data_IF_111129930324
#
_entry.id   IF_111129930324
#
_cell.length_a   1.000
_cell.length_b   1.000
_cell.length_c   1.000
_cell.angle_alpha   90.00
_cell.angle_beta   90.00
_cell.angle_gamma   90.00
#
_symmetry.space_group_name_H-M   'P 1'
#
loop_
_entity.id
_entity.type
_entity.pdbx_description
1 polymer ?
#
# COMPACT_ATOMS: atom_id res chain seq x y z
N UNK A 1 -0.79 7.08 2.47
CA UNK A 1 -2.03 7.15 3.30
C UNK A 1 -2.89 6.12 2.71
N UNK A 2 -3.45 5.50 4.02
CA UNK A 2 -3.89 4.09 3.56
C UNK A 2 -5.43 4.39 3.95
N UNK A 3 -6.68 3.65 2.93
CA UNK A 3 -7.50 3.65 2.87
C UNK A 3 -8.31 2.00 3.19
N UNK A 4 -8.92 1.65 3.94
CA UNK A 4 -9.78 0.41 3.81
C UNK A 4 -11.08 0.30 4.13
N UNK A 5 -12.09 -1.06 3.68
CA UNK A 5 -12.97 -1.58 4.09
C UNK A 5 -13.35 -2.71 3.95
N UNK A 6 -13.88 -3.54 4.82
CA UNK A 6 -14.19 -5.05 4.80
C UNK A 6 -15.17 -4.92 3.57
N UNK A 7 -14.73 -6.32 2.62
CA UNK A 7 -15.36 -6.84 2.06
C UNK A 7 -16.37 -7.85 2.28
N UNK A 8 -17.07 -8.65 0.91
CA UNK A 8 -17.66 -9.75 1.34
C UNK A 8 -17.00 -10.93 0.70
N UNK A 9 -16.15 -10.83 0.61
CA UNK A 9 -15.30 -11.74 -0.19
C UNK A 9 -14.28 -12.50 1.14
N UNK A 10 -13.71 -13.91 1.35
CA UNK A 10 -12.71 -13.65 2.02
C UNK A 10 -11.31 -13.90 1.71
N UNK A 11 -11.24 -12.77 0.48
CA UNK A 11 -10.01 -12.41 -0.43
C UNK A 11 -9.31 -10.87 0.13
N UNK A 12 -8.03 -10.79 0.03
CA UNK A 12 -7.82 -9.54 -0.23
C UNK A 12 -7.55 -8.81 -1.14
N UNK A 13 -7.95 -7.53 -1.25
CA UNK A 13 -8.05 -6.22 -2.66
C UNK A 13 -6.75 -5.37 -2.26
N UNK A 14 -6.35 -5.24 -3.60
CA UNK A 14 -5.06 -3.99 -2.80
C UNK A 14 -5.60 -3.20 -4.41
N UNK A 15 -5.74 -1.76 -3.81
CA UNK A 15 -5.59 -0.70 -5.19
C UNK A 15 -4.46 0.50 -4.78
N UNK A 16 -3.97 0.79 -5.97
CA UNK A 16 -3.10 1.89 -5.51
C UNK A 16 -3.39 3.37 -6.42
N UNK A 17 -3.60 4.32 -5.64
CA UNK A 17 -3.92 5.71 -6.37
C UNK A 17 -2.68 6.39 -6.24
N UNK A 18 -2.13 7.32 -7.62
CA UNK A 18 -1.55 7.91 -7.61
C UNK A 18 -1.73 9.31 -8.45
N UNK A 19 -1.69 10.36 -7.67
CA UNK A 19 -2.48 11.71 -8.03
C UNK A 19 -2.08 12.21 -9.49
N UNK A 20 -2.29 13.06 -9.99
CA UNK A 20 -1.70 13.74 -11.46
C UNK A 20 -0.53 14.81 -10.88
N UNK A 21 -0.78 15.37 -9.21
CA UNK A 21 -0.50 16.14 -9.11
C UNK A 21 1.37 15.52 -8.29
N UNK A 22 1.63 14.32 -8.41
CA UNK A 22 2.81 14.01 -8.20
C UNK A 22 3.71 13.47 -9.52
N UNK A 23 3.58 14.06 -10.66
CA UNK A 23 4.40 13.95 -12.09
C UNK A 23 3.71 13.24 -12.84
N UNK A 24 4.42 13.31 -14.23
CA UNK A 24 4.13 12.76 -15.41
C UNK A 24 3.78 11.53 -15.09
N UNK A 25 3.69 10.62 -16.43
CA UNK A 25 3.04 9.18 -16.81
C UNK A 25 4.36 8.32 -16.18
N UNK A 26 5.15 8.30 -16.35
CA UNK A 26 6.70 8.03 -16.03
C UNK A 26 6.68 7.46 -14.77
N UNK A 27 6.89 9.27 -14.04
CA UNK A 27 6.89 9.07 -12.51
C UNK A 27 5.82 8.39 -11.87
N UNK A 28 5.06 8.92 -12.33
CA UNK A 28 3.38 8.10 -11.42
C UNK A 28 3.26 6.42 -11.83
N UNK A 29 4.18 5.79 -12.80
CA UNK A 29 4.24 4.43 -13.47
C UNK A 29 5.25 3.76 -12.27
N UNK A 30 6.50 4.77 -11.89
CA UNK A 30 7.52 4.30 -11.35
C UNK A 30 7.03 4.12 -9.95
N UNK A 31 6.26 5.18 -9.11
CA UNK A 31 5.52 5.48 -7.51
C UNK A 31 4.74 4.37 -7.70
N UNK A 32 3.74 4.09 -8.48
CA UNK A 32 2.78 2.32 -8.34
C UNK A 32 3.44 0.91 -8.66
N UNK A 33 4.94 1.22 -9.48
CA UNK A 33 5.81 -0.26 -9.20
C UNK A 33 6.51 -0.25 -7.52
N UNK A 34 7.15 0.68 -7.28
CA UNK A 34 7.31 0.80 -6.13
C UNK A 34 6.47 0.13 -4.83
N UNK A 35 5.42 1.02 -4.83
CA UNK A 35 4.13 0.85 -4.32
C UNK A 35 4.03 -0.55 -4.67
N UNK A 36 3.72 -1.14 -5.10
CA UNK A 36 3.20 -2.48 -5.46
C UNK A 36 4.04 -3.45 -4.98
N UNK A 37 5.57 -3.84 -5.11
CA UNK A 37 6.33 -3.90 -4.55
C UNK A 37 6.76 -4.13 -3.05
N UNK A 38 6.51 -3.47 -2.41
CA UNK A 38 6.64 -3.09 -1.63
C UNK A 38 5.27 -3.34 -0.38
N UNK A 39 4.16 -3.68 -1.07
CA UNK A 39 3.05 -4.93 -0.37
C UNK A 39 3.26 -5.89 -0.83
N UNK A 40 3.63 -6.50 -1.70
CA UNK A 40 3.42 -7.88 -2.20
C UNK A 40 4.20 -8.22 -1.20
N UNK A 41 5.15 -8.22 -0.51
CA UNK A 41 5.69 -9.28 0.75
C UNK A 41 4.78 -9.19 2.13
N UNK A 42 3.90 -8.05 2.00
CA UNK A 42 3.03 -8.06 3.31
C UNK A 42 1.90 -8.87 2.74
N UNK A 43 1.71 -9.27 1.92
CA UNK A 43 0.40 -10.02 1.54
C UNK A 43 -0.25 -11.52 2.17
N UNK A 44 0.87 -12.38 2.55
CA UNK A 44 0.76 -13.44 3.40
C UNK A 44 0.47 -13.25 4.57
N UNK A 45 0.77 -11.61 5.46
CA UNK A 45 0.61 -10.89 7.00
C UNK A 45 -0.59 -10.63 6.76
N UNK A 46 -1.36 -9.44 6.00
CA UNK A 46 -2.24 -9.13 5.89
C UNK A 46 -3.59 -9.92 5.99
N UNK A 47 -4.95 -9.47 6.92
CA UNK A 47 -5.99 -10.12 6.73
C UNK A 47 -6.71 -10.16 5.53
N UNK A 48 -6.87 -11.24 5.41
CA UNK A 48 -8.33 -11.38 4.50
C UNK A 48 -9.53 -10.59 4.75
N UNK A 49 -10.35 -10.49 3.72
CA UNK A 49 -11.49 -9.95 3.69
C UNK A 49 -11.70 -8.68 3.97
N UNK A 50 -10.61 -7.71 2.96
CA UNK A 50 -10.66 -6.52 3.28
C UNK A 50 -10.35 -5.94 1.87
N UNK A 51 -11.01 -4.56 1.44
CA UNK A 51 -10.17 -3.78 0.39
C UNK A 51 -9.61 -2.68 0.81
N UNK A 52 -8.22 -2.50 0.39
CA UNK A 52 -6.86 -1.72 0.87
C UNK A 52 -6.76 -0.92 -0.29
N UNK A 53 -6.52 0.18 0.03
CA UNK A 53 -6.42 1.56 -1.57
C UNK A 53 -5.03 2.28 -0.55
N UNK A 54 -4.04 2.43 -1.00
CA UNK A 54 -2.75 3.02 -1.23
C UNK A 54 -3.01 4.09 -1.84
N UNK A 55 -2.64 5.14 -1.12
CA UNK A 55 -2.83 6.56 -1.75
C UNK A 55 -1.22 7.10 -1.63
N UNK A 56 -0.84 6.93 -2.90
CA UNK A 56 0.55 7.70 -2.76
C UNK A 56 0.52 9.55 -2.48
N UNK A 57 1.66 9.90 -1.85
CA UNK A 57 1.59 11.48 -1.59
C UNK A 57 2.92 11.50 -2.45
N UNK A 58 2.76 13.01 -2.87
CA UNK A 58 4.68 14.04 -3.20
C UNK A 58 5.78 13.14 -2.63
N UNK A 59 5.86 13.62 -1.40
CA UNK A 59 7.34 12.67 -0.82
C UNK A 59 7.84 11.65 -1.22
N UNK A 60 6.91 10.54 -2.11
CA UNK A 60 7.27 9.19 -2.33
C UNK A 60 8.02 9.15 -3.02
N UNK A 61 7.68 10.48 -4.48
CA UNK A 61 8.70 10.37 -5.50
C UNK A 61 10.40 9.69 -5.30
N UNK A 62 10.56 11.14 -4.67
CA UNK A 62 12.47 10.76 -3.66
C UNK A 62 12.34 9.82 -2.80
N UNK A 63 11.51 9.25 -2.19
CA UNK A 63 12.10 8.30 -0.86
C UNK A 63 12.63 7.35 -1.04
N UNK A 64 13.28 6.80 -0.38
CA UNK A 64 14.05 5.30 -0.48
C UNK A 64 13.18 4.29 -0.77
N UNK A 65 13.24 3.19 -1.10
CA UNK A 65 12.63 2.25 -1.46
C UNK A 65 12.25 1.48 -0.38
N UNK A 66 13.00 1.48 0.88
CA UNK A 66 13.24 0.47 2.27
C UNK A 66 11.96 1.50 2.80
N UNK A 67 12.31 3.24 3.20
CA UNK A 67 11.56 3.80 3.85
C UNK A 67 10.15 3.66 3.36
N UNK A 68 9.95 3.58 2.23
CA UNK A 68 8.40 3.01 1.43
C UNK A 68 8.00 1.86 2.09
N UNK A 69 8.63 0.60 1.93
CA UNK A 69 8.38 -0.61 2.66
C UNK A 69 8.25 -0.19 3.92
N UNK A 70 8.59 0.41 4.40
CA UNK A 70 8.50 0.32 6.11
C UNK A 70 7.35 1.35 6.40
N UNK A 71 6.99 2.27 5.84
CA UNK A 71 6.16 3.07 5.98
C UNK A 71 4.60 2.18 5.64
N UNK A 72 4.61 1.81 4.47
CA UNK A 72 2.91 0.84 4.07
C UNK A 72 3.45 -0.21 5.61
N UNK A 73 4.33 -1.01 5.98
CA UNK A 73 4.02 -2.01 7.11
C UNK A 73 3.62 -1.00 8.21
N UNK A 74 4.30 0.29 8.25
CA UNK A 74 3.58 0.82 9.54
C UNK A 74 2.28 1.46 9.39
N UNK A 75 1.92 1.73 8.24
CA UNK A 75 0.46 2.25 7.86
C UNK A 75 -1.34 0.69 8.26
N UNK A 76 -0.19 -0.43 7.88
CA UNK A 76 -1.03 -1.93 8.18
C UNK A 76 -1.11 -2.15 9.67
N UNK A 77 0.12 -1.97 10.12
CA UNK A 77 -0.21 -2.07 11.49
C UNK A 77 -0.54 -0.91 12.29
N UNK A 78 -1.01 0.27 11.97
CA UNK A 78 -1.63 1.69 12.59
C UNK A 78 -2.96 0.84 12.31
N UNK A 79 -3.33 0.25 11.10
CA UNK A 79 -4.66 0.14 10.56
C UNK A 79 -5.38 -1.43 11.33
N UNK A 80 -4.07 -2.43 12.30
CA UNK A 80 -4.33 -2.96 12.45
C UNK A 80 -5.18 -4.04 11.57
N UNK A 81 -4.55 -4.44 10.65
CA UNK A 81 -4.84 -4.99 9.29
C UNK A 81 -3.92 -6.23 9.22
N UNK A 82 -3.04 -6.98 9.75
CA UNK A 82 -1.70 -7.70 9.91
C UNK A 82 -2.89 -8.29 11.07
N UNK A 83 -2.00 -9.71 10.25
CA UNK A 83 -3.04 -10.85 11.18
C UNK A 83 -1.92 -11.18 12.52
N UNK A 84 -2.44 -11.45 13.24
CA UNK A 84 -1.67 -11.50 14.64
C UNK A 84 -0.78 -12.94 14.58
N UNK A 85 0.67 -12.58 14.69
CA UNK A 85 1.55 -14.06 15.04
C UNK A 85 0.77 -14.93 16.21
N UNK A 86 0.49 -15.93 15.39
CA UNK A 86 0.06 -17.07 16.12
C UNK A 86 0.98 -17.83 16.97
#
# INVERSE_FOLDING_TARGET
MLLFTRNNTNKLHVGITVSKKIGNSVVRNRVKRRLRESFRPMIPIVKSGYNIILIAREPVVHEEFENIKNSVRELLRKANLLKKED
#
